data_IF_759588451646
#
_entry.id   IF_759588451646
#
_cell.length_a   1.000
_cell.length_b   1.000
_cell.length_c   1.000
_cell.angle_alpha   90.00
_cell.angle_beta   90.00
_cell.angle_gamma   90.00
#
_symmetry.space_group_name_H-M   'P 1'
#
loop_
_entity.id
_entity.type
_entity.pdbx_description
1 polymer ?
#
# COMPACT_ATOMS: atom_id res chain seq x y z
N UNK A 1 -6.92 -33.75 31.23
CA UNK A 1 -6.93 -34.32 32.60
C UNK A 1 -5.92 -33.27 33.56
N UNK A 2 -4.87 -33.74 34.12
CA UNK A 2 -4.12 -33.26 35.00
C UNK A 2 -4.39 -31.79 35.00
N UNK A 3 -4.37 -30.71 34.26
CA UNK A 3 -4.79 -28.93 34.17
C UNK A 3 -6.23 -29.41 34.94
N UNK A 4 -7.35 -30.18 34.88
CA UNK A 4 -8.89 -30.11 35.40
C UNK A 4 -8.10 -30.87 37.03
N UNK A 5 -7.42 -31.35 37.36
CA UNK A 5 -6.98 -32.12 38.47
C UNK A 5 -6.44 -31.01 39.62
N UNK A 6 -5.76 -30.05 39.05
CA UNK A 6 -5.47 -28.68 39.42
C UNK A 6 -6.50 -27.81 40.72
N UNK A 7 -7.30 -27.73 40.01
CA UNK A 7 -8.37 -27.24 40.57
C UNK A 7 -8.71 -28.04 42.33
N UNK A 8 -8.33 -29.28 42.08
CA UNK A 8 -8.53 -30.48 43.60
C UNK A 8 -7.30 -30.02 44.23
N UNK A 9 -6.08 -28.81 44.13
CA UNK A 9 -5.12 -28.85 44.54
C UNK A 9 -5.01 -27.28 44.96
N UNK A 10 -5.85 -26.71 45.42
CA UNK A 10 -5.93 -25.21 45.89
C UNK A 10 -5.54 -25.36 47.54
N UNK A 11 -6.09 -26.62 48.42
CA UNK A 11 -5.07 -27.22 49.62
C UNK A 11 -3.95 -27.29 49.97
N UNK A 12 -3.12 -27.04 50.74
CA UNK A 12 -1.65 -27.84 51.16
C UNK A 12 -1.65 -29.05 51.27
N UNK A 13 -2.85 -29.72 51.69
CA UNK A 13 -3.54 -30.82 52.01
C UNK A 13 -4.14 -31.59 50.67
N UNK A 14 -3.79 -32.95 50.43
CA UNK A 14 -4.72 -33.92 49.52
C UNK A 14 -5.81 -34.15 49.92
N UNK A 15 -6.94 -33.70 48.81
CA UNK A 15 -8.32 -33.80 49.10
C UNK A 15 -8.61 -35.20 49.35
N UNK A 16 -7.60 -35.80 49.07
CA UNK A 16 -8.30 -37.78 48.92
C UNK A 16 -7.68 -38.26 50.08
N UNK A 17 -6.59 -37.95 50.59
CA UNK A 17 -5.69 -38.91 51.47
C UNK A 17 -5.22 -37.50 52.43
N UNK A 18 -5.51 -36.97 53.07
CA UNK A 18 -4.82 -35.58 53.49
C UNK A 18 -3.46 -35.12 53.83
N UNK A 19 -2.90 -36.08 53.66
CA UNK A 19 -1.46 -35.60 53.15
C UNK A 19 -0.70 -34.35 52.32
N UNK A 20 0.08 -33.75 52.88
CA UNK A 20 0.87 -32.51 52.74
C UNK A 20 0.92 -32.80 51.34
N UNK A 21 0.56 -31.76 50.62
CA UNK A 21 1.61 -31.20 49.22
C UNK A 21 2.54 -30.74 48.77
N UNK A 22 2.94 -30.16 50.40
CA UNK A 22 3.61 -28.91 50.03
C UNK A 22 5.40 -29.11 49.55
N UNK A 23 5.30 -30.15 49.79
CA UNK A 23 6.81 -30.89 49.12
C UNK A 23 7.28 -31.65 48.54
N UNK A 24 6.00 -32.13 47.71
CA UNK A 24 5.76 -33.31 46.62
C UNK A 24 6.46 -32.45 45.30
N UNK A 25 7.68 -32.61 44.63
CA UNK A 25 8.28 -31.75 43.50
C UNK A 25 7.29 -31.86 42.41
N UNK A 26 6.12 -33.04 41.89
CA UNK A 26 5.57 -33.26 41.55
C UNK A 26 4.18 -32.73 41.36
N UNK A 27 3.98 -31.93 42.26
CA UNK A 27 2.77 -31.35 42.75
C UNK A 27 3.15 -29.86 42.38
N UNK A 28 4.58 -29.33 43.08
CA UNK A 28 5.27 -28.28 42.51
C UNK A 28 5.67 -27.97 41.21
N UNK A 29 5.73 -28.94 40.35
CA UNK A 29 6.21 -28.96 39.33
C UNK A 29 5.02 -28.49 38.34
N UNK A 30 3.75 -29.19 38.29
CA UNK A 30 2.50 -29.06 38.08
C UNK A 30 1.88 -27.42 37.97
N UNK A 31 1.73 -27.04 39.31
CA UNK A 31 1.38 -25.70 39.62
C UNK A 31 2.52 -24.76 39.09
N UNK A 32 3.40 -24.67 38.44
CA UNK A 32 4.03 -23.92 37.97
C UNK A 32 3.96 -24.09 36.56
N UNK A 33 3.72 -25.62 36.22
CA UNK A 33 3.47 -25.85 34.52
C UNK A 33 2.35 -24.91 34.25
N UNK A 34 1.40 -25.09 34.67
CA UNK A 34 -0.08 -24.89 34.75
C UNK A 34 -0.74 -23.07 35.64
N UNK A 35 0.34 -22.72 35.50
CA UNK A 35 0.02 -20.91 36.38
C UNK A 35 -0.69 -20.21 34.83
N UNK A 36 -1.47 -19.34 35.61
CA UNK A 36 -2.00 -18.28 34.97
C UNK A 36 -1.00 -17.92 33.71
N UNK A 37 0.37 -17.72 33.40
CA UNK A 37 1.18 -17.78 32.63
C UNK A 37 1.14 -18.36 31.29
N UNK A 38 1.13 -19.99 32.01
CA UNK A 38 1.07 -20.58 30.50
C UNK A 38 -0.13 -21.46 30.16
N UNK A 39 -1.10 -20.92 30.54
CA UNK A 39 -2.46 -20.64 30.06
C UNK A 39 -2.67 -19.79 29.49
N UNK A 40 -2.00 -18.00 29.58
CA UNK A 40 -2.16 -17.35 29.01
C UNK A 40 -1.54 -17.38 27.98
N UNK A 41 -0.01 -17.89 27.85
CA UNK A 41 1.16 -18.62 26.55
C UNK A 41 -0.04 -19.37 25.59
N UNK A 42 -0.57 -19.80 25.93
CA UNK A 42 -1.35 -21.23 25.38
C UNK A 42 -2.59 -20.71 24.45
N UNK A 43 -3.25 -19.62 25.17
CA UNK A 43 -4.03 -18.74 24.27
C UNK A 43 -3.74 -17.87 23.57
N UNK A 44 -2.69 -17.30 23.74
CA UNK A 44 -1.68 -16.77 23.00
C UNK A 44 -1.02 -17.35 21.42
N UNK A 45 -1.19 -18.50 21.66
CA UNK A 45 -0.08 -19.37 20.85
C UNK A 45 -1.49 -20.14 19.89
N UNK A 46 -3.10 -20.10 20.52
CA UNK A 46 -4.11 -20.28 19.88
C UNK A 46 -4.79 -19.22 18.83
N UNK A 47 -4.39 -17.65 19.35
CA UNK A 47 -4.43 -16.60 18.19
C UNK A 47 -3.78 -16.70 16.92
N UNK A 48 -2.55 -17.35 17.30
CA UNK A 48 -1.63 -16.92 16.04
C UNK A 48 -2.10 -16.90 14.87
N UNK A 49 -2.97 -17.93 14.94
CA UNK A 49 -3.65 -18.61 13.61
C UNK A 49 -4.76 -17.51 12.52
N UNK A 50 -5.26 -17.05 13.72
CA UNK A 50 -6.61 -15.62 13.35
C UNK A 50 -5.31 -14.57 12.98
N UNK A 51 -4.30 -14.06 13.75
CA UNK A 51 -3.58 -13.15 13.65
C UNK A 51 -2.29 -13.79 11.61
N UNK A 52 -2.27 -14.68 11.45
CA UNK A 52 -1.43 -15.08 10.29
C UNK A 52 -2.24 -15.27 9.25
N UNK A 53 -3.99 -15.47 9.46
CA UNK A 53 -4.58 -15.69 8.26
C UNK A 53 -4.86 -14.37 8.47
N UNK A 54 -5.18 -13.41 9.06
CA UNK A 54 -5.26 -11.87 8.52
C UNK A 54 -3.91 -11.23 7.77
N UNK A 55 -2.80 -11.54 8.75
CA UNK A 55 -1.45 -10.87 7.92
C UNK A 55 -1.62 -11.01 6.61
N UNK A 56 -1.65 -12.99 6.58
CA UNK A 56 -1.35 -12.97 4.75
C UNK A 56 -2.52 -13.36 4.63
N UNK A 57 -3.64 -12.50 4.02
CA UNK A 57 -4.69 -12.74 3.28
C UNK A 57 -4.76 -12.32 2.26
N UNK A 58 -4.82 -12.93 1.48
CA UNK A 58 -4.78 -12.53 -0.39
C UNK A 58 -5.47 -11.33 -0.96
N UNK A 59 -6.10 -10.80 0.06
CA UNK A 59 -7.05 -9.33 -0.08
C UNK A 59 -5.81 -8.42 0.30
N UNK A 60 -5.28 -8.60 0.94
CA UNK A 60 -3.62 -7.93 1.11
C UNK A 60 -3.67 -7.50 -0.42
N UNK A 61 -2.51 -8.44 -1.11
CA UNK A 61 -2.19 -8.06 -1.99
C UNK A 61 -3.49 -7.41 -3.21
N UNK A 62 -4.52 -8.28 -3.44
CA UNK A 62 -5.77 -7.41 -3.59
C UNK A 62 -6.10 -5.77 -3.93
N UNK A 63 -5.49 -5.64 -2.77
CA UNK A 63 -5.97 -4.36 -2.09
C UNK A 63 -4.52 -3.73 -2.86
N UNK A 64 -3.28 -4.09 -2.73
CA UNK A 64 -2.29 -3.93 -2.74
C UNK A 64 -2.42 -3.04 -4.79
N UNK A 65 -2.91 -3.97 -5.69
CA UNK A 65 -2.86 -4.25 -7.02
C UNK A 65 -3.89 -2.97 -7.26
N UNK A 66 -4.74 -3.20 -6.64
CA UNK A 66 -5.86 -2.16 -6.70
C UNK A 66 -5.46 -0.54 -6.89
N UNK A 67 -4.36 -0.64 -5.66
CA UNK A 67 -4.07 1.09 -5.87
C UNK A 67 -2.88 1.09 -7.03
N UNK A 68 -2.61 0.24 -7.45
CA UNK A 68 -1.50 0.75 -8.42
C UNK A 68 -2.59 0.50 -9.88
N UNK A 69 -3.14 0.05 -10.02
CA UNK A 69 -4.36 0.44 -11.33
C UNK A 69 -5.20 1.65 -11.14
N UNK A 70 -5.43 2.01 -9.73
CA UNK A 70 -5.73 3.35 -9.95
C UNK A 70 -4.76 4.13 -10.28
N UNK A 71 -3.45 4.24 -9.88
CA UNK A 71 -2.52 4.97 -10.04
C UNK A 71 -2.43 4.78 -11.54
N UNK A 72 -2.54 3.88 -12.51
CA UNK A 72 -2.64 3.54 -13.87
C UNK A 72 -3.04 4.43 -14.29
N UNK A 73 -4.41 4.70 -14.21
CA UNK A 73 -5.99 5.36 -14.85
C UNK A 73 -5.36 6.91 -14.79
N UNK A 74 -4.95 7.09 -13.40
CA UNK A 74 -4.30 8.77 -13.48
C UNK A 74 -3.26 8.91 -14.54
N UNK A 75 -2.25 7.61 -14.57
CA UNK A 75 -1.13 8.63 -15.55
C UNK A 75 -1.76 8.20 -16.83
N UNK A 76 -2.76 7.33 -17.30
CA UNK A 76 -3.22 6.76 -18.33
C UNK A 76 -3.93 8.04 -19.14
N UNK A 77 -4.16 9.13 -18.37
CA UNK A 77 -5.01 10.44 -18.63
C UNK A 77 -4.03 11.52 -19.19
N UNK A 78 -3.04 11.14 -19.14
CA UNK A 78 -1.71 12.29 -19.38
C UNK A 78 -0.62 11.71 -20.29
N UNK A 79 -0.90 10.19 -21.31
CA UNK A 79 -0.56 9.47 -22.36
C UNK A 79 -1.03 10.51 -23.35
N UNK A 80 -1.71 11.29 -23.42
CA UNK A 80 -2.21 12.07 -24.80
C UNK A 80 -1.10 13.55 -24.85
N UNK A 81 -0.51 13.50 -23.60
CA UNK A 81 0.73 14.83 -23.89
C UNK A 81 1.52 14.74 -23.27
N UNK A 82 2.01 13.13 -22.87
CA UNK A 82 3.58 13.07 -22.48
C UNK A 82 3.95 11.65 -22.37
N UNK A 83 4.42 11.28 -22.40
CA UNK A 83 5.07 9.85 -22.94
C UNK A 83 5.34 9.30 -21.45
N UNK A 84 5.33 8.80 -20.64
CA UNK A 84 5.09 8.56 -19.27
C UNK A 84 5.00 7.12 -18.95
N UNK A 85 6.07 6.24 -18.29
CA UNK A 85 6.02 5.34 -17.81
C UNK A 85 5.15 4.36 -16.96
N UNK A 86 4.47 3.44 -17.11
CA UNK A 86 3.25 2.55 -16.11
C UNK A 86 3.99 1.61 -15.37
N UNK A 87 3.70 1.67 -14.04
CA UNK A 87 3.90 0.64 -12.89
C UNK A 87 4.15 -0.68 -13.40
N UNK A 88 3.98 -1.33 -13.30
CA UNK A 88 4.00 -3.06 -13.52
C UNK A 88 4.12 -3.99 -12.24
N UNK A 89 3.05 -4.08 -11.90
CA UNK A 89 2.84 -4.69 -10.62
C UNK A 89 2.60 -6.30 -10.33
N UNK A 90 3.81 -6.87 -9.96
CA UNK A 90 3.77 -8.51 -10.78
C UNK A 90 2.99 -9.31 -9.02
N UNK A 91 1.89 -9.31 -8.96
CA UNK A 91 0.69 -9.91 -8.72
C UNK A 91 1.34 -11.14 -8.43
N UNK A 92 1.88 -11.99 -9.10
CA UNK A 92 1.70 -13.44 -9.18
C UNK A 92 2.67 -13.95 -7.88
N UNK A 93 4.26 -13.13 -8.15
CA UNK A 93 5.28 -12.83 -7.41
C UNK A 93 5.02 -12.54 -6.17
N UNK A 94 3.88 -11.85 -6.35
CA UNK A 94 4.11 -11.05 -4.48
C UNK A 94 2.98 -12.05 -3.89
N UNK A 95 2.09 -12.94 -4.58
CA UNK A 95 0.77 -13.68 -4.29
C UNK A 95 1.87 -15.35 -3.51
N UNK A 96 3.22 -15.49 -4.67
CA UNK A 96 3.85 -16.34 -4.02
C UNK A 96 4.37 -15.85 -2.50
N UNK A 97 5.20 -14.88 -2.42
CA UNK A 97 6.07 -14.59 -1.47
C UNK A 97 4.91 -14.24 -0.22
N UNK A 98 4.36 -14.05 -1.00
CA UNK A 98 2.86 -14.07 0.57
C UNK A 98 3.00 -15.40 1.45
N UNK A 99 2.39 -16.12 0.69
CA UNK A 99 2.01 -17.80 0.84
C UNK A 99 3.27 -18.29 1.36
N UNK A 100 4.70 -18.16 0.89
CA UNK A 100 5.94 -18.42 1.31
C UNK A 100 5.58 -18.18 2.67
N UNK A 101 5.57 -16.91 3.16
CA UNK A 101 5.64 -16.27 4.78
C UNK A 101 4.56 -16.90 5.73
N UNK A 102 3.28 -17.42 5.21
CA UNK A 102 2.38 -17.68 5.44
C UNK A 102 2.54 -19.58 5.88
N UNK A 103 3.26 -19.74 5.09
CA UNK A 103 3.65 -21.29 5.40
C UNK A 103 4.89 -21.33 6.70
N UNK A 104 5.61 -20.53 6.82
CA UNK A 104 6.62 -20.64 7.32
C UNK A 104 6.12 -20.12 9.06
N UNK A 105 5.33 -18.87 8.87
CA UNK A 105 4.42 -18.64 10.03
C UNK A 105 3.50 -19.77 10.43
N UNK A 106 2.80 -20.41 10.09
CA UNK A 106 2.01 -21.82 10.50
C UNK A 106 2.97 -23.08 10.80
N UNK A 107 4.04 -23.33 9.82
CA UNK A 107 4.90 -24.64 10.60
C UNK A 107 5.71 -23.89 12.08
N UNK A 108 6.17 -22.50 11.99
CA UNK A 108 6.87 -21.88 13.54
C UNK A 108 5.17 -21.77 14.57
N UNK A 109 4.25 -21.64 14.10
CA UNK A 109 3.28 -21.96 15.30
C UNK A 109 3.01 -23.44 15.03
N UNK A 110 2.76 -24.36 14.50
CA UNK A 110 2.89 -25.90 14.39
C UNK A 110 3.83 -26.22 15.88
N UNK A 111 5.23 -25.85 15.78
CA UNK A 111 6.24 -26.21 16.47
C UNK A 111 6.26 -25.94 17.94
N UNK A 112 5.21 -24.34 17.97
CA UNK A 112 5.12 -23.63 19.22
C UNK A 112 4.16 -24.62 19.56
N UNK A 113 3.03 -24.78 19.50
CA UNK A 113 2.06 -25.56 19.90
C UNK A 113 2.40 -26.81 20.17
N UNK A 114 3.81 -27.60 19.36
CA UNK A 114 3.84 -29.29 19.76
C UNK A 114 5.11 -28.46 21.62
N UNK A 115 5.65 -27.32 21.71
CA UNK A 115 6.73 -26.96 22.06
C UNK A 115 6.73 -25.52 23.38
N UNK A 116 5.65 -25.35 23.82
CA UNK A 116 5.16 -23.86 23.98
C UNK A 116 6.34 -23.58 25.00
N UNK A 117 6.70 -24.25 25.84
CA UNK A 117 7.79 -23.39 27.01
C UNK A 117 9.22 -23.56 26.07
N UNK A 118 9.43 -23.82 24.49
CA UNK A 118 10.56 -23.79 24.51
C UNK A 118 10.58 -22.65 23.08
N UNK A 119 11.84 -22.30 22.68
CA UNK A 119 11.90 -21.04 21.30
C UNK A 119 11.97 -21.92 20.12
N UNK A 120 11.16 -21.96 19.57
CA UNK A 120 11.14 -22.45 17.94
C UNK A 120 11.38 -21.79 17.20
N UNK A 121 12.20 -20.22 16.65
CA UNK A 121 12.41 -19.60 15.38
C UNK A 121 13.80 -20.25 15.45
N UNK A 122 14.60 -20.42 14.51
CA UNK A 122 15.86 -20.59 13.99
C UNK A 122 16.22 -19.10 13.34
N UNK A 123 17.50 -18.76 13.27
CA UNK A 123 17.98 -17.77 12.49
C UNK A 123 17.91 -17.73 11.43
N UNK A 124 17.70 -18.79 10.28
CA UNK A 124 17.52 -19.42 9.14
C UNK A 124 16.08 -19.27 8.76
N UNK A 125 15.28 -19.36 9.86
CA UNK A 125 13.77 -19.36 9.42
C UNK A 125 13.68 -18.26 9.13
N UNK A 126 13.60 -17.22 10.16
CA UNK A 126 13.73 -15.87 10.30
C UNK A 126 14.00 -15.26 9.24
N UNK A 127 15.41 -15.86 8.87
CA UNK A 127 16.40 -14.75 7.25
C UNK A 127 15.69 -15.09 6.39
N UNK A 128 14.64 -16.34 5.57
CA UNK A 128 13.82 -17.12 5.10
C UNK A 128 12.87 -15.95 5.10
N UNK A 129 12.11 -15.89 6.16
CA UNK A 129 11.11 -15.30 5.85
C UNK A 129 10.77 -13.66 5.77
N UNK A 130 12.50 -12.46 5.98
CA UNK A 130 12.63 -11.62 5.75
C UNK A 130 13.05 -11.42 4.15
N UNK A 131 13.41 -12.86 3.40
CA UNK A 131 14.04 -12.78 2.27
C UNK A 131 12.56 -12.70 1.25
N UNK A 132 11.46 -13.47 1.77
CA UNK A 132 10.60 -13.29 0.76
C UNK A 132 9.53 -12.05 1.39
N UNK A 133 9.87 -11.40 2.35
CA UNK A 133 8.85 -10.23 2.68
C UNK A 133 10.04 -8.83 1.81
N UNK A 134 11.19 -9.23 1.74
CA UNK A 134 11.74 -8.37 0.71
C UNK A 134 11.28 -8.05 -0.54
N UNK A 135 11.06 -9.37 -1.04
CA UNK A 135 10.83 -9.83 -2.39
C UNK A 135 9.62 -9.20 -2.83
N UNK A 136 8.44 -8.50 -1.61
CA UNK A 136 6.89 -7.83 -1.81
C UNK A 136 7.65 -6.36 -1.58
N UNK A 137 8.16 -6.04 -0.81
CA UNK A 137 8.54 -4.74 -0.52
C UNK A 137 9.36 -3.77 -2.04
N UNK A 138 10.18 -4.90 -2.97
CA UNK A 138 10.67 -4.93 -3.68
C UNK A 138 9.86 -4.17 -4.59
N UNK A 139 8.99 -5.32 -5.22
CA UNK A 139 8.14 -4.89 -5.93
C UNK A 139 7.24 -3.76 -6.06
N UNK A 140 6.85 -3.75 -4.72
CA UNK A 140 6.23 -2.43 -3.77
C UNK A 140 6.65 -0.92 -4.33
N UNK A 141 8.26 -0.41 -3.85
CA UNK A 141 9.01 0.36 -4.25
C UNK A 141 9.33 0.28 -5.82
N UNK A 142 9.34 -0.53 -6.69
CA UNK A 142 9.48 -0.96 -7.72
C UNK A 142 8.40 0.33 -8.32
N UNK A 143 7.13 0.12 -8.17
CA UNK A 143 5.83 0.33 -8.35
C UNK A 143 5.76 2.00 -8.29
N UNK A 144 6.20 2.14 -6.82
CA UNK A 144 6.03 3.67 -5.88
C UNK A 144 7.23 4.65 -6.92
N UNK A 145 8.39 3.95 -7.37
CA UNK A 145 9.63 5.09 -8.00
C UNK A 145 8.89 5.42 -9.54
N UNK A 146 8.18 4.40 -9.97
CA UNK A 146 8.06 4.64 -11.08
C UNK A 146 6.65 5.39 -11.34
N UNK A 147 5.78 5.80 -10.07
CA UNK A 147 4.96 6.69 -10.22
C UNK A 147 5.55 7.86 -9.89
N UNK A 148 6.42 7.91 -8.62
CA UNK A 148 7.19 8.86 -8.77
C UNK A 148 7.35 10.05 -9.43
N UNK A 149 8.18 9.27 -10.71
CA UNK A 149 8.86 9.82 -11.77
C UNK A 149 7.95 10.27 -13.03
N UNK A 150 6.35 9.38 -13.03
CA UNK A 150 5.31 9.60 -13.70
C UNK A 150 4.93 11.42 -12.96
N UNK A 151 4.88 11.42 -11.90
CA UNK A 151 4.02 12.55 -10.92
C UNK A 151 4.96 13.69 -11.35
N UNK A 152 6.58 13.11 -11.34
CA UNK A 152 7.30 14.65 -11.54
C UNK A 152 7.44 15.33 -12.94
N UNK A 153 7.20 14.36 -13.89
CA UNK A 153 7.18 14.75 -15.29
C UNK A 153 6.07 15.29 -15.79
N UNK A 154 5.07 14.65 -15.14
CA UNK A 154 3.25 15.76 -15.19
C UNK A 154 3.73 16.61 -14.44
N UNK A 155 4.31 17.15 -13.46
CA UNK A 155 4.39 18.68 -12.72
C UNK A 155 5.10 19.49 -13.64
N UNK A 156 6.10 18.92 -14.01
CA UNK A 156 7.65 20.01 -14.97
C UNK A 156 6.30 20.02 -16.40
N UNK A 157 5.73 19.47 -17.10
CA UNK A 157 4.71 19.72 -17.92
C UNK A 157 3.94 20.59 -17.96
N UNK A 158 3.02 20.75 -16.96
CA UNK A 158 2.44 21.60 -16.38
C UNK A 158 2.98 23.01 -15.87
N UNK A 159 3.70 22.75 -15.61
CA UNK A 159 4.77 24.36 -14.76
C UNK A 159 4.98 24.95 -16.31
N UNK A 160 4.90 23.86 -17.45
CA UNK A 160 5.52 24.65 -18.91
C UNK A 160 5.12 25.15 -19.58
N UNK A 161 3.25 24.89 -19.20
CA UNK A 161 1.72 25.22 -19.32
C UNK A 161 1.91 26.24 -19.11
N UNK A 162 1.90 26.38 -18.12
CA UNK A 162 1.73 27.93 -16.94
C UNK A 162 3.01 28.61 -17.52
N UNK A 163 3.73 29.02 -18.16
CA UNK A 163 4.77 29.37 -18.81
C UNK A 163 4.23 29.95 -19.89
N UNK A 164 3.64 29.34 -20.61
CA UNK A 164 2.96 29.83 -21.86
C UNK A 164 1.91 31.16 -21.28
N UNK A 165 2.35 32.25 -22.05
CA UNK A 165 1.50 32.79 -21.26
C UNK A 165 -0.04 33.50 -22.33
N UNK A 166 -0.55 32.54 -21.40
CA UNK A 166 -2.37 32.56 -22.35
C UNK A 166 -2.80 33.89 -22.61
N UNK A 167 -2.52 34.68 -21.85
CA UNK A 167 -3.22 36.14 -21.80
C UNK A 167 -2.38 36.97 -22.82
N UNK A 168 -1.48 36.79 -23.26
CA UNK A 168 -0.27 36.96 -24.61
C UNK A 168 -0.90 36.08 -25.76
N UNK A 169 -1.14 35.53 -25.60
CA UNK A 169 -1.56 34.31 -26.87
C UNK A 169 -3.18 34.39 -27.47
N UNK A 170 -4.14 35.40 -26.10
CA UNK A 170 -5.47 35.53 -26.71
C UNK A 170 -5.08 36.94 -27.08
N UNK A 171 -4.25 38.18 -26.32
CA UNK A 171 -4.01 39.05 -27.00
C UNK A 171 -3.37 39.12 -28.58
N UNK A 172 -2.64 38.23 -28.50
CA UNK A 172 -2.01 38.11 -30.14
C UNK A 172 -3.25 37.56 -30.92
N UNK A 173 -4.14 36.53 -30.79
CA UNK A 173 -5.03 36.31 -31.11
C UNK A 173 -6.20 37.19 -31.86
N UNK A 174 -6.44 37.89 -31.01
CA UNK A 174 -7.12 39.22 -31.19
C UNK A 174 -6.95 40.49 -31.72
N UNK A 175 -5.86 40.46 -31.76
CA UNK A 175 -4.77 41.17 -32.64
C UNK A 175 -4.66 40.73 -34.48
N UNK A 176 -4.76 39.82 -34.36
CA UNK A 176 -4.36 38.92 -35.51
C UNK A 176 -5.94 38.79 -36.14
N UNK A 177 -7.04 38.78 -35.14
CA UNK A 177 -8.42 38.90 -35.86
C UNK A 177 -8.66 40.16 -35.90
N UNK A 178 -8.61 41.49 -35.64
CA UNK A 178 -8.79 42.92 -35.96
C UNK A 178 -7.62 42.91 -37.32
N UNK A 179 -6.27 42.26 -37.05
CA UNK A 179 -5.99 42.94 -38.45
C UNK A 179 -6.65 42.08 -39.39
N UNK A 180 -6.90 40.72 -39.66
CA UNK A 180 -7.57 39.67 -40.66
C UNK A 180 -9.25 40.87 -40.85
N UNK A 181 -9.99 41.23 -40.31
CA UNK A 181 -11.17 42.40 -40.70
C UNK A 181 -10.48 43.40 -41.10
N UNK A 182 -9.89 43.98 -41.21
CA UNK A 182 -9.07 45.30 -41.19
C UNK A 182 -8.80 45.64 -42.92
N UNK A 183 -7.91 44.08 -43.11
CA UNK A 183 -7.77 44.25 -44.29
C UNK A 183 -8.48 43.56 -45.25
N UNK A 184 -9.68 42.85 -44.83
CA UNK A 184 -10.56 42.17 -45.50
C UNK A 184 -10.93 43.48 -46.64
N UNK A 185 -11.09 42.79 -47.94
CA UNK A 185 -11.14 44.04 -49.77
C UNK A 185 -12.17 44.87 -48.92
N UNK A 186 -13.83 44.32 -48.38
CA UNK A 186 -14.62 45.11 -48.60
C UNK A 186 -14.70 46.06 -47.11
N UNK A 187 -13.90 45.97 -46.26
CA UNK A 187 -13.83 46.92 -45.36
C UNK A 187 -12.44 48.02 -46.07
N UNK A 188 -11.84 47.51 -46.59
CA UNK A 188 -10.88 48.34 -47.49
C UNK A 188 -11.26 49.23 -48.58
N UNK A 189 -12.33 48.57 -49.19
CA UNK A 189 -13.51 49.69 -50.29
C UNK A 189 -14.21 50.82 -49.67
N UNK A 190 -14.74 49.77 -48.09
CA UNK A 190 -15.52 50.97 -47.49
C UNK A 190 -14.67 52.13 -46.82
N UNK A 191 -13.35 51.92 -46.68
CA UNK A 191 -12.82 52.63 -46.12
C UNK A 191 -12.15 54.04 -47.21
N UNK A 192 -11.88 53.46 -48.51
CA UNK A 192 -11.58 54.67 -49.71
C UNK A 192 -12.83 54.72 -49.94
N UNK A 193 -13.81 54.78 -49.85
CA UNK A 193 -14.93 55.32 -50.38
C UNK A 193 -15.42 56.25 -49.66
N UNK A 194 -15.13 56.29 -48.38
CA UNK A 194 -15.17 57.29 -47.04
C UNK A 194 -14.28 58.40 -46.97
N UNK A 195 -13.07 57.99 -47.16
CA UNK A 195 -11.91 58.83 -47.48
C UNK A 195 -11.84 59.71 -48.60
N UNK A 196 -12.98 59.29 -49.76
CA UNK A 196 -13.29 60.05 -51.04
C UNK A 196 -14.59 60.83 -50.71
N UNK A 197 -15.42 60.58 -50.20
CA UNK A 197 -16.94 61.38 -49.77
C UNK A 197 -15.92 62.18 -48.69
N UNK A 198 -15.48 62.37 -47.93
CA UNK A 198 -14.91 63.21 -47.27
C UNK A 198 -14.21 64.43 -47.58
N UNK A 199 -13.20 63.99 -48.58
CA UNK A 199 -12.71 65.30 -49.15
C UNK A 199 -13.64 65.69 -50.36
N UNK A 200 -14.60 65.25 -50.88
CA UNK A 200 -15.51 65.63 -51.43
C UNK A 200 -16.46 67.11 -50.98
N UNK A 201 -16.94 66.55 -49.67
CA UNK A 201 -17.27 67.90 -48.75
C UNK A 201 -16.57 68.44 -48.29
N UNK A 202 -15.10 69.10 -48.67
CA UNK A 202 -14.64 70.21 -48.17
C UNK A 202 -14.35 70.69 -49.47
N UNK A 203 -14.72 70.92 -50.27
CA UNK A 203 -14.60 71.51 -51.36
C UNK A 203 -16.14 72.47 -51.94
#
# INVERSE_FOLDING_TARGET
WISNGQHYLESENCPFCDQSLKDVELIQAYRSYFNLEYKRLKSDVAQLEKLINNACSDSIIGSLKSQFEAANATIDSWQQHLEVTRPAFNEEEARRALSNIRHILETLKQDKESNLLEAVSTVEQLKKLDDEWQIIINITQSCNNIIENALQQIMQYKQSLINLNIEQLEQQITELNFAKIRFRPDVVDLFNQLSISQQNEIV
#
